data_IF_272799350714
#
_entry.id   IF_272799350714
#
_cell.length_a   1.000
_cell.length_b   1.000
_cell.length_c   1.000
_cell.angle_alpha   90.00
_cell.angle_beta   90.00
_cell.angle_gamma   90.00
#
_symmetry.space_group_name_H-M   'P 1'
#
loop_
_entity.id
_entity.type
_entity.pdbx_description
1 polymer ?
2 non-polymer ?
3 non-polymer ?
4 non-polymer ?
5 water ?
#
# COMPACT_ATOMS: atom_id res chain seq x y z
N UNK A 1 26.59 -0.84 11.50
CA UNK A 1 26.08 -1.98 12.32
C UNK A 1 24.55 -2.09 12.18
N UNK A 2 24.00 -3.24 12.58
CA UNK A 2 22.58 -3.47 12.48
C UNK A 2 21.78 -3.20 13.75
N UNK A 3 22.47 -2.97 14.87
CA UNK A 3 21.76 -2.67 16.11
C UNK A 3 21.89 -1.20 16.49
N UNK A 4 22.80 -0.49 15.81
CA UNK A 4 22.96 0.93 16.06
C UNK A 4 21.62 1.56 15.74
N UNK A 5 20.85 0.84 14.91
CA UNK A 5 19.55 1.28 14.46
C UNK A 5 18.52 1.11 15.59
N UNK A 6 18.47 -0.09 16.18
CA UNK A 6 17.53 -0.35 17.28
C UNK A 6 17.85 0.54 18.45
N UNK A 7 19.15 0.70 18.71
CA UNK A 7 19.64 1.53 19.80
C UNK A 7 19.09 2.95 19.71
N UNK A 8 19.24 3.59 18.56
CA UNK A 8 18.76 4.94 18.39
C UNK A 8 17.23 5.03 18.45
N UNK A 9 16.56 4.10 17.76
CA UNK A 9 15.10 4.10 17.73
C UNK A 9 14.43 3.88 19.08
N UNK A 10 14.85 2.85 19.81
CA UNK A 10 14.25 2.54 21.10
C UNK A 10 14.32 3.69 22.12
N UNK A 11 15.39 4.47 22.06
CA UNK A 11 15.56 5.58 23.00
C UNK A 11 14.99 6.92 22.52
N UNK A 12 14.66 7.02 21.25
CA UNK A 12 14.15 8.29 20.73
C UNK A 12 12.74 8.65 21.19
N UNK A 13 12.51 9.94 21.34
CA UNK A 13 11.20 10.46 21.72
C UNK A 13 10.34 10.38 20.47
N UNK A 14 9.13 9.86 20.62
CA UNK A 14 8.22 9.73 19.48
C UNK A 14 7.32 10.97 19.41
N UNK A 15 7.52 11.80 18.38
CA UNK A 15 6.72 13.03 18.19
C UNK A 15 5.25 12.68 17.99
N UNK A 16 4.39 13.67 18.22
CA UNK A 16 2.94 13.48 18.07
C UNK A 16 2.57 13.28 16.61
N UNK A 17 1.38 12.72 16.39
CA UNK A 17 0.91 12.48 15.04
C UNK A 17 0.81 13.82 14.31
N UNK A 18 0.30 14.83 15.00
CA UNK A 18 0.15 16.15 14.39
C UNK A 18 1.52 16.67 13.91
N UNK A 19 2.53 16.56 14.77
CA UNK A 19 3.84 17.04 14.40
C UNK A 19 4.41 16.28 13.21
N UNK A 20 4.12 14.98 13.16
CA UNK A 20 4.62 14.13 12.09
C UNK A 20 3.84 14.26 10.79
N UNK A 21 2.68 14.93 10.85
CA UNK A 21 1.82 15.15 9.69
C UNK A 21 1.26 13.87 9.09
N UNK A 22 1.28 12.77 9.85
CA UNK A 22 0.79 11.50 9.34
C UNK A 22 -0.72 11.38 9.21
N UNK A 23 -1.45 12.41 9.64
CA UNK A 23 -2.90 12.38 9.54
C UNK A 23 -3.35 12.94 8.18
N UNK A 24 -2.41 13.52 7.45
CA UNK A 24 -2.73 14.14 6.16
C UNK A 24 -2.65 13.19 4.96
N UNK A 25 -3.65 13.26 4.08
CA UNK A 25 -3.65 12.42 2.90
C UNK A 25 -2.54 12.83 1.92
N UNK A 26 -2.13 14.09 1.98
CA UNK A 26 -1.09 14.61 1.08
C UNK A 26 0.33 14.40 1.61
N UNK A 27 0.44 13.63 2.69
CA UNK A 27 1.73 13.33 3.33
C UNK A 27 2.85 12.91 2.37
N UNK A 28 4.07 13.37 2.65
CA UNK A 28 5.24 13.01 1.86
C UNK A 28 6.32 12.48 2.80
N UNK A 29 6.96 11.38 2.41
CA UNK A 29 8.02 10.78 3.21
C UNK A 29 9.40 11.26 2.79
N UNK A 30 9.47 11.90 1.62
CA UNK A 30 10.74 12.34 1.04
C UNK A 30 11.72 13.07 1.97
N UNK A 31 11.20 13.98 2.79
CA UNK A 31 12.06 14.76 3.68
C UNK A 31 12.47 14.05 4.96
N UNK A 32 11.96 12.84 5.20
CA UNK A 32 12.28 12.10 6.42
C UNK A 32 13.39 11.06 6.29
N UNK A 33 14.17 10.92 7.36
CA UNK A 33 15.24 9.94 7.40
C UNK A 33 14.59 8.60 7.71
N UNK A 34 15.33 7.51 7.56
CA UNK A 34 14.76 6.19 7.87
C UNK A 34 14.29 6.15 9.33
N UNK A 35 15.09 6.69 10.24
CA UNK A 35 14.71 6.72 11.65
C UNK A 35 13.37 7.40 11.83
N UNK A 36 13.18 8.54 11.17
CA UNK A 36 11.93 9.26 11.30
C UNK A 36 10.74 8.47 10.74
N UNK A 37 10.96 7.64 9.72
CA UNK A 37 9.83 6.85 9.22
C UNK A 37 9.49 5.78 10.26
N UNK A 38 10.48 5.33 11.02
CA UNK A 38 10.25 4.34 12.06
C UNK A 38 9.49 5.00 13.21
N UNK A 39 9.82 6.26 13.51
CA UNK A 39 9.12 6.97 14.58
C UNK A 39 7.65 7.18 14.16
N UNK A 40 7.45 7.50 12.89
CA UNK A 40 6.10 7.69 12.36
C UNK A 40 5.31 6.40 12.51
N UNK A 41 5.97 5.29 12.27
CA UNK A 41 5.31 3.99 12.37
C UNK A 41 4.92 3.68 13.82
N UNK A 42 5.81 3.97 14.76
CA UNK A 42 5.51 3.74 16.17
C UNK A 42 4.29 4.57 16.57
N UNK A 43 4.24 5.82 16.11
CA UNK A 43 3.13 6.71 16.41
C UNK A 43 1.82 6.16 15.84
N UNK A 44 1.89 5.55 14.65
CA UNK A 44 0.69 4.97 14.05
C UNK A 44 0.14 3.88 14.98
N UNK A 45 0.99 2.95 15.39
CA UNK A 45 0.57 1.87 16.30
C UNK A 45 0.06 2.43 17.62
N UNK A 46 0.73 3.46 18.10
CA UNK A 46 0.36 4.04 19.39
C UNK A 46 -0.99 4.76 19.37
N UNK A 47 -1.19 5.62 18.38
CA UNK A 47 -2.43 6.38 18.28
C UNK A 47 -3.66 5.58 17.85
N UNK A 48 -3.45 4.34 17.42
CA UNK A 48 -4.55 3.48 17.05
C UNK A 48 -4.80 2.52 18.22
N UNK A 49 -4.14 2.82 19.34
CA UNK A 49 -4.26 2.06 20.58
C UNK A 49 -3.78 0.60 20.49
N UNK A 50 -2.94 0.30 19.52
CA UNK A 50 -2.46 -1.07 19.38
C UNK A 50 -1.38 -1.47 20.37
N UNK A 51 -0.50 -0.54 20.73
CA UNK A 51 0.58 -0.84 21.67
C UNK A 51 -0.02 -1.15 23.03
N UNK A 52 -0.95 -0.29 23.44
CA UNK A 52 -1.63 -0.43 24.73
C UNK A 52 -2.52 -1.66 24.83
N UNK A 53 -3.53 -1.72 23.96
CA UNK A 53 -4.49 -2.82 23.98
C UNK A 53 -3.91 -4.20 23.77
N UNK A 54 -2.85 -4.32 22.99
CA UNK A 54 -2.28 -5.63 22.73
C UNK A 54 -0.98 -5.94 23.47
N UNK A 55 -0.70 -5.12 24.49
CA UNK A 55 0.46 -5.30 25.36
C UNK A 55 1.78 -5.49 24.64
N UNK A 56 2.08 -4.59 23.70
CA UNK A 56 3.33 -4.66 22.95
C UNK A 56 4.47 -4.00 23.70
N UNK A 57 5.56 -4.73 23.91
CA UNK A 57 6.71 -4.14 24.59
C UNK A 57 7.40 -3.22 23.58
N UNK A 58 7.79 -2.03 24.04
CA UNK A 58 8.42 -1.05 23.16
C UNK A 58 9.57 -1.59 22.33
N UNK A 59 10.51 -2.27 22.96
CA UNK A 59 11.66 -2.82 22.27
C UNK A 59 11.27 -3.84 21.20
N UNK A 60 10.19 -4.57 21.47
CA UNK A 60 9.72 -5.58 20.53
C UNK A 60 9.14 -4.89 19.29
N UNK A 61 8.32 -3.86 19.50
CA UNK A 61 7.74 -3.12 18.37
C UNK A 61 8.86 -2.49 17.53
N UNK A 62 9.84 -1.88 18.20
CA UNK A 62 10.95 -1.25 17.49
C UNK A 62 11.72 -2.26 16.65
N UNK A 63 12.05 -3.41 17.24
CA UNK A 63 12.79 -4.43 16.52
C UNK A 63 11.99 -4.92 15.31
N UNK A 64 10.68 -5.12 15.50
CA UNK A 64 9.84 -5.59 14.40
C UNK A 64 9.82 -4.59 13.24
N UNK A 65 9.64 -3.32 13.54
CA UNK A 65 9.60 -2.29 12.50
C UNK A 65 10.91 -2.29 11.73
N UNK A 66 12.02 -2.35 12.46
CA UNK A 66 13.33 -2.35 11.82
C UNK A 66 13.51 -3.60 10.96
N UNK A 67 13.02 -4.75 11.44
CA UNK A 67 13.13 -6.00 10.68
C UNK A 67 12.35 -5.91 9.37
N UNK A 68 11.17 -5.34 9.43
CA UNK A 68 10.34 -5.17 8.25
C UNK A 68 11.08 -4.27 7.26
N UNK A 69 11.50 -3.11 7.74
CA UNK A 69 12.21 -2.15 6.89
C UNK A 69 13.43 -2.78 6.24
N UNK A 70 14.20 -3.52 7.03
CA UNK A 70 15.41 -4.16 6.54
C UNK A 70 15.16 -5.21 5.47
N UNK A 71 14.01 -5.88 5.52
CA UNK A 71 13.70 -6.91 4.55
C UNK A 71 13.22 -6.39 3.19
N UNK A 72 13.03 -5.08 3.06
CA UNK A 72 12.68 -4.50 1.76
C UNK A 72 14.03 -4.20 1.12
N UNK A 73 14.06 -4.02 -0.19
CA UNK A 73 15.31 -3.73 -0.88
C UNK A 73 15.39 -2.31 -1.41
N UNK A 74 16.35 -1.54 -0.91
CA UNK A 74 16.52 -0.16 -1.34
C UNK A 74 16.85 -0.04 -2.83
N UNK A 75 17.45 -1.08 -3.41
CA UNK A 75 17.79 -1.00 -4.82
C UNK A 75 16.61 -1.22 -5.76
N UNK A 76 15.42 -1.45 -5.21
CA UNK A 76 14.21 -1.58 -6.02
C UNK A 76 13.67 -0.16 -6.00
N UNK A 77 13.58 0.45 -7.17
CA UNK A 77 13.17 1.85 -7.29
C UNK A 77 11.91 2.31 -6.57
N UNK A 78 10.82 1.55 -6.69
CA UNK A 78 9.58 1.95 -6.07
C UNK A 78 9.03 1.02 -5.00
N UNK A 79 8.92 -0.26 -5.31
CA UNK A 79 8.38 -1.20 -4.31
C UNK A 79 9.42 -1.56 -3.27
N UNK A 80 9.65 -0.63 -2.35
CA UNK A 80 10.61 -0.75 -1.26
C UNK A 80 9.99 -0.31 0.05
N UNK A 81 10.79 -0.12 1.09
CA UNK A 81 10.25 0.29 2.39
C UNK A 81 9.42 1.58 2.36
N UNK A 82 9.85 2.56 1.58
CA UNK A 82 9.11 3.81 1.53
C UNK A 82 7.70 3.59 0.96
N UNK A 83 7.54 2.63 0.04
CA UNK A 83 6.20 2.36 -0.50
C UNK A 83 5.32 1.74 0.59
N UNK A 84 5.87 0.76 1.30
CA UNK A 84 5.15 0.08 2.37
C UNK A 84 4.79 1.08 3.47
N UNK A 85 5.76 1.92 3.80
CA UNK A 85 5.57 2.94 4.81
C UNK A 85 4.44 3.90 4.38
N UNK A 86 4.47 4.37 3.13
CA UNK A 86 3.43 5.26 2.66
C UNK A 86 2.07 4.58 2.63
N UNK A 87 2.05 3.28 2.32
CA UNK A 87 0.79 2.56 2.30
C UNK A 87 0.20 2.54 3.70
N UNK A 88 1.05 2.29 4.69
CA UNK A 88 0.60 2.26 6.09
C UNK A 88 0.15 3.66 6.55
N UNK A 89 0.87 4.70 6.12
CA UNK A 89 0.48 6.05 6.50
C UNK A 89 -0.89 6.38 5.92
N UNK A 90 -1.14 5.93 4.69
CA UNK A 90 -2.44 6.22 4.08
C UNK A 90 -3.53 5.49 4.86
N UNK A 91 -3.22 4.28 5.33
CA UNK A 91 -4.16 3.49 6.12
C UNK A 91 -4.46 4.28 7.41
N UNK A 92 -3.42 4.82 8.04
CA UNK A 92 -3.59 5.60 9.25
C UNK A 92 -4.48 6.82 9.00
N UNK A 93 -4.22 7.53 7.90
CA UNK A 93 -5.01 8.71 7.55
C UNK A 93 -6.47 8.35 7.29
N UNK A 94 -6.69 7.22 6.61
CA UNK A 94 -8.05 6.79 6.30
C UNK A 94 -8.78 6.41 7.58
N UNK A 95 -8.06 5.82 8.52
CA UNK A 95 -8.64 5.42 9.79
C UNK A 95 -8.98 6.62 10.66
N UNK A 96 -8.10 7.62 10.66
CA UNK A 96 -8.31 8.82 11.47
C UNK A 96 -9.12 9.90 10.75
N UNK A 97 -8.53 10.52 9.74
CA UNK A 97 -9.21 11.56 8.98
C UNK A 97 -10.46 11.03 8.29
N UNK A 98 -10.38 9.80 7.78
CA UNK A 98 -11.52 9.19 7.10
C UNK A 98 -12.54 8.61 8.05
N UNK A 99 -12.22 8.61 9.34
CA UNK A 99 -13.11 8.09 10.36
C UNK A 99 -13.48 6.63 10.16
N UNK A 100 -12.56 5.86 9.59
CA UNK A 100 -12.83 4.45 9.37
C UNK A 100 -12.49 3.67 10.63
N UNK A 101 -11.71 4.28 11.53
CA UNK A 101 -11.34 3.60 12.77
C UNK A 101 -12.57 3.07 13.52
N UNK A 102 -13.58 3.92 13.75
CA UNK A 102 -14.76 3.46 14.47
C UNK A 102 -15.62 2.45 13.71
N UNK A 103 -15.33 2.24 12.42
CA UNK A 103 -16.10 1.27 11.64
C UNK A 103 -15.58 -0.16 11.79
N UNK A 104 -14.34 -0.28 12.28
CA UNK A 104 -13.69 -1.59 12.41
C UNK A 104 -13.32 -1.92 13.86
N UNK A 105 -12.99 -3.19 14.10
CA UNK A 105 -12.60 -3.66 15.43
C UNK A 105 -11.10 -3.41 15.59
N UNK A 106 -10.61 -3.42 16.83
CA UNK A 106 -9.18 -3.20 17.05
C UNK A 106 -8.36 -4.32 16.42
N UNK A 107 -8.88 -5.54 16.40
CA UNK A 107 -8.13 -6.66 15.80
C UNK A 107 -8.02 -6.51 14.29
N UNK A 108 -9.05 -5.93 13.67
CA UNK A 108 -9.02 -5.72 12.23
C UNK A 108 -8.02 -4.62 11.92
N UNK A 109 -8.01 -3.57 12.74
CA UNK A 109 -7.09 -2.45 12.55
C UNK A 109 -5.65 -2.95 12.71
N UNK A 110 -5.41 -3.77 13.73
CA UNK A 110 -4.09 -4.34 13.96
C UNK A 110 -3.63 -5.09 12.71
N UNK A 111 -4.52 -5.92 12.17
CA UNK A 111 -4.21 -6.71 10.98
C UNK A 111 -3.91 -5.81 9.77
N UNK A 112 -4.72 -4.77 9.59
CA UNK A 112 -4.54 -3.85 8.48
C UNK A 112 -3.22 -3.10 8.51
N UNK A 113 -2.82 -2.62 9.69
CA UNK A 113 -1.58 -1.87 9.76
C UNK A 113 -0.39 -2.78 9.50
N UNK A 114 -0.41 -3.98 10.09
CA UNK A 114 0.68 -4.94 9.87
C UNK A 114 0.73 -5.34 8.40
N UNK A 115 -0.45 -5.57 7.81
CA UNK A 115 -0.54 -5.94 6.40
C UNK A 115 0.00 -4.82 5.50
N UNK A 116 -0.38 -3.58 5.79
CA UNK A 116 0.08 -2.45 4.97
C UNK A 116 1.61 -2.40 4.97
N UNK A 117 2.20 -2.52 6.15
CA UNK A 117 3.65 -2.48 6.27
C UNK A 117 4.37 -3.68 5.68
N UNK A 118 3.71 -4.83 5.69
CA UNK A 118 4.32 -6.08 5.23
C UNK A 118 3.94 -6.60 3.85
N UNK A 119 2.92 -6.03 3.23
CA UNK A 119 2.42 -6.55 1.96
C UNK A 119 3.33 -6.72 0.74
N UNK A 120 4.43 -5.99 0.66
CA UNK A 120 5.33 -6.14 -0.48
C UNK A 120 6.71 -6.66 -0.09
N UNK A 121 6.78 -7.38 1.03
CA UNK A 121 8.05 -7.91 1.52
C UNK A 121 8.79 -8.82 0.54
N UNK A 122 8.05 -9.59 -0.27
CA UNK A 122 8.67 -10.49 -1.24
C UNK A 122 8.79 -9.82 -2.60
N UNK A 123 9.25 -8.57 -2.64
CA UNK A 123 9.39 -7.84 -3.89
C UNK A 123 10.85 -7.57 -4.24
N UNK A 124 11.27 -8.15 -5.36
CA UNK A 124 12.63 -8.01 -5.82
C UNK A 124 12.68 -7.19 -7.11
N UNK A 125 11.66 -6.36 -7.30
CA UNK A 125 11.60 -5.53 -8.48
C UNK A 125 10.87 -6.23 -9.62
N UNK A 126 10.31 -7.40 -9.33
CA UNK A 126 9.57 -8.17 -10.33
C UNK A 126 8.08 -7.97 -10.14
N UNK A 127 7.46 -7.19 -11.02
CA UNK A 127 6.03 -6.94 -10.95
C UNK A 127 5.35 -8.06 -11.73
N UNK A 128 4.65 -8.93 -11.00
CA UNK A 128 3.99 -10.09 -11.59
C UNK A 128 2.51 -9.90 -11.90
N UNK A 129 2.00 -8.70 -11.65
CA UNK A 129 0.60 -8.41 -11.91
C UNK A 129 0.49 -6.96 -12.32
N UNK A 130 0.11 -6.73 -13.57
CA UNK A 130 -0.01 -5.37 -14.06
C UNK A 130 -0.87 -5.31 -15.30
N UNK A 131 -1.01 -4.12 -15.85
CA UNK A 131 -1.82 -3.89 -17.04
C UNK A 131 -0.98 -3.57 -18.27
N UNK A 132 -1.19 -4.34 -19.33
CA UNK A 132 -0.48 -4.09 -20.59
C UNK A 132 -1.40 -3.27 -21.45
N UNK A 133 -0.82 -2.38 -22.24
CA UNK A 133 -1.58 -1.54 -23.16
C UNK A 133 -2.66 -0.69 -22.50
N UNK A 134 -2.34 -0.07 -21.36
CA UNK A 134 -3.33 0.75 -20.66
C UNK A 134 -3.76 1.94 -21.51
N UNK A 135 -2.88 2.39 -22.39
CA UNK A 135 -3.17 3.54 -23.24
C UNK A 135 -4.14 3.24 -24.38
N UNK A 136 -4.46 1.96 -24.57
CA UNK A 136 -5.36 1.55 -25.64
C UNK A 136 -6.71 1.17 -25.02
N UNK A 137 -7.67 2.11 -25.06
CA UNK A 137 -9.04 1.97 -24.53
C UNK A 137 -9.75 0.65 -24.73
N UNK A 138 -9.60 0.04 -25.91
CA UNK A 138 -10.28 -1.22 -26.18
C UNK A 138 -9.39 -2.45 -26.19
N UNK A 139 -8.12 -2.28 -25.83
CA UNK A 139 -7.21 -3.41 -25.86
C UNK A 139 -6.40 -3.58 -24.57
N UNK A 140 -6.87 -3.01 -23.47
CA UNK A 140 -6.13 -3.13 -22.22
C UNK A 140 -6.18 -4.59 -21.78
N UNK A 141 -5.06 -5.08 -21.27
CA UNK A 141 -4.98 -6.46 -20.82
C UNK A 141 -4.46 -6.49 -19.40
N UNK A 142 -5.05 -7.34 -18.57
CA UNK A 142 -4.53 -7.47 -17.22
C UNK A 142 -3.75 -8.78 -17.26
N UNK A 143 -2.50 -8.76 -16.80
CA UNK A 143 -1.67 -9.96 -16.81
C UNK A 143 -1.16 -10.29 -15.43
N UNK A 144 -0.99 -11.58 -15.16
CA UNK A 144 -0.48 -12.02 -13.86
C UNK A 144 0.20 -13.38 -14.03
N UNK A 145 1.25 -13.60 -13.24
CA UNK A 145 1.99 -14.86 -13.31
C UNK A 145 1.13 -16.04 -12.91
N UNK A 146 1.38 -17.19 -13.53
CA UNK A 146 0.64 -18.39 -13.20
C UNK A 146 1.02 -18.85 -11.79
N UNK A 147 2.25 -18.52 -11.38
CA UNK A 147 2.74 -18.89 -10.06
C UNK A 147 2.35 -17.79 -9.06
N UNK A 148 2.24 -18.16 -7.79
CA UNK A 148 1.86 -17.20 -6.75
C UNK A 148 3.04 -16.65 -5.97
N UNK A 149 2.78 -15.69 -5.08
CA UNK A 149 3.84 -15.06 -4.29
C UNK A 149 3.89 -15.41 -2.81
N UNK A 150 5.03 -15.10 -2.20
CA UNK A 150 5.24 -15.40 -0.79
C UNK A 150 5.34 -14.16 0.10
N UNK A 151 4.53 -13.14 -0.18
CA UNK A 151 4.56 -11.94 0.64
C UNK A 151 4.09 -12.26 2.06
N UNK A 152 2.98 -12.98 2.19
CA UNK A 152 2.49 -13.34 3.51
C UNK A 152 3.50 -14.19 4.27
N UNK A 153 4.14 -15.12 3.56
CA UNK A 153 5.12 -15.98 4.20
C UNK A 153 6.26 -15.18 4.83
N UNK A 154 6.72 -14.14 4.14
CA UNK A 154 7.80 -13.32 4.69
C UNK A 154 7.29 -12.53 5.89
N UNK A 155 6.05 -12.05 5.79
CA UNK A 155 5.43 -11.31 6.87
C UNK A 155 5.38 -12.21 8.10
N UNK A 156 4.91 -13.44 7.92
CA UNK A 156 4.81 -14.40 9.03
C UNK A 156 6.19 -14.69 9.62
N UNK A 157 7.17 -14.90 8.76
CA UNK A 157 8.53 -15.18 9.21
C UNK A 157 9.03 -14.10 10.18
N UNK A 158 8.80 -12.83 9.84
CA UNK A 158 9.25 -11.75 10.71
C UNK A 158 8.44 -11.69 12.00
N UNK A 159 7.13 -11.90 11.90
CA UNK A 159 6.26 -11.87 13.08
C UNK A 159 6.63 -12.98 14.07
N UNK A 160 7.22 -14.06 13.56
CA UNK A 160 7.59 -15.17 14.42
C UNK A 160 9.07 -15.21 14.76
N UNK A 161 9.81 -14.19 14.35
CA UNK A 161 11.25 -14.15 14.65
C UNK A 161 11.47 -13.74 16.09
N UNK A 162 12.40 -14.41 16.79
CA UNK A 162 12.65 -14.05 18.18
C UNK A 162 12.94 -12.56 18.33
N UNK A 163 12.31 -11.96 19.33
CA UNK A 163 12.50 -10.54 19.61
C UNK A 163 11.60 -9.62 18.79
N UNK A 164 10.87 -10.19 17.83
CA UNK A 164 10.00 -9.41 16.96
C UNK A 164 8.51 -9.78 17.05
N UNK A 165 8.14 -10.58 18.06
CA UNK A 165 6.76 -11.03 18.16
C UNK A 165 5.76 -10.02 18.71
N UNK A 166 5.40 -9.03 17.89
CA UNK A 166 4.45 -8.02 18.30
C UNK A 166 3.03 -8.55 18.53
N UNK A 167 2.77 -9.80 18.15
CA UNK A 167 1.46 -10.38 18.37
C UNK A 167 1.46 -11.36 19.54
N UNK A 168 2.57 -11.42 20.29
CA UNK A 168 2.67 -12.35 21.41
C UNK A 168 1.64 -12.09 22.52
N UNK A 169 1.09 -10.87 22.55
CA UNK A 169 0.11 -10.52 23.55
C UNK A 169 -1.32 -10.95 23.25
N UNK A 170 -1.54 -11.52 22.08
CA UNK A 170 -2.88 -11.97 21.71
C UNK A 170 -3.15 -13.38 22.25
N UNK A 171 -4.42 -13.72 22.40
CA UNK A 171 -4.79 -15.05 22.86
C UNK A 171 -4.57 -15.99 21.68
N UNK A 172 -4.60 -17.30 21.95
CA UNK A 172 -4.40 -18.28 20.89
C UNK A 172 -5.40 -18.07 19.75
N UNK A 173 -6.67 -17.90 20.11
CA UNK A 173 -7.71 -17.70 19.12
C UNK A 173 -7.59 -16.37 18.41
N UNK A 174 -7.28 -15.31 19.16
CA UNK A 174 -7.12 -13.98 18.54
C UNK A 174 -5.97 -14.00 17.55
N UNK A 175 -4.92 -14.74 17.91
CA UNK A 175 -3.74 -14.85 17.07
C UNK A 175 -4.08 -15.52 15.74
N UNK A 176 -4.83 -16.62 15.81
CA UNK A 176 -5.22 -17.36 14.61
C UNK A 176 -6.10 -16.51 13.71
N UNK A 177 -7.05 -15.80 14.32
CA UNK A 177 -7.97 -14.96 13.56
C UNK A 177 -7.23 -13.80 12.90
N UNK A 178 -6.36 -13.16 13.65
CA UNK A 178 -5.60 -12.02 13.14
C UNK A 178 -4.69 -12.41 11.99
N UNK A 179 -4.09 -13.59 12.06
CA UNK A 179 -3.21 -14.03 10.99
C UNK A 179 -4.01 -14.25 9.72
N UNK A 180 -5.25 -14.72 9.87
CA UNK A 180 -6.09 -14.94 8.71
C UNK A 180 -6.43 -13.63 8.03
N UNK A 181 -6.72 -12.59 8.81
CA UNK A 181 -7.05 -11.29 8.25
C UNK A 181 -5.83 -10.66 7.59
N UNK A 182 -4.67 -10.81 8.20
CA UNK A 182 -3.44 -10.25 7.64
C UNK A 182 -3.17 -10.89 6.29
N UNK A 183 -3.29 -12.22 6.22
CA UNK A 183 -3.06 -12.95 4.98
C UNK A 183 -4.01 -12.46 3.87
N UNK A 184 -5.28 -12.31 4.20
CA UNK A 184 -6.27 -11.86 3.22
C UNK A 184 -5.99 -10.43 2.77
N UNK A 185 -5.55 -9.60 3.71
CA UNK A 185 -5.23 -8.21 3.41
C UNK A 185 -4.04 -8.12 2.47
N UNK A 186 -3.01 -8.93 2.71
CA UNK A 186 -1.84 -8.91 1.86
C UNK A 186 -2.19 -9.45 0.47
N UNK A 187 -2.92 -10.55 0.41
CA UNK A 187 -3.30 -11.10 -0.89
C UNK A 187 -4.12 -10.10 -1.70
N UNK A 188 -4.95 -9.33 -1.00
CA UNK A 188 -5.79 -8.33 -1.68
C UNK A 188 -5.01 -7.29 -2.45
N UNK A 189 -3.75 -7.06 -2.08
CA UNK A 189 -2.96 -6.04 -2.78
C UNK A 189 -2.50 -6.47 -4.17
N UNK A 190 -2.79 -7.71 -4.55
CA UNK A 190 -2.45 -8.23 -5.88
C UNK A 190 -3.54 -7.64 -6.79
N UNK A 191 -3.15 -6.89 -7.82
CA UNK A 191 -4.14 -6.29 -8.72
C UNK A 191 -5.17 -7.30 -9.24
N UNK A 192 -4.73 -8.53 -9.47
CA UNK A 192 -5.60 -9.58 -9.99
C UNK A 192 -6.83 -9.80 -9.12
N UNK A 193 -6.61 -9.96 -7.82
CA UNK A 193 -7.70 -10.18 -6.89
C UNK A 193 -8.57 -8.93 -6.79
N UNK A 194 -7.95 -7.76 -6.91
CA UNK A 194 -8.71 -6.52 -6.86
C UNK A 194 -9.69 -6.47 -8.03
N UNK A 195 -9.17 -6.68 -9.23
CA UNK A 195 -10.00 -6.66 -10.43
C UNK A 195 -11.11 -7.71 -10.36
N UNK A 196 -10.78 -8.85 -9.76
CA UNK A 196 -11.72 -9.95 -9.62
C UNK A 196 -12.88 -9.68 -8.66
N UNK A 197 -12.59 -9.05 -7.53
CA UNK A 197 -13.63 -8.80 -6.53
C UNK A 197 -14.27 -7.42 -6.50
N UNK A 198 -13.70 -6.44 -7.19
CA UNK A 198 -14.25 -5.09 -7.14
C UNK A 198 -15.67 -4.93 -7.66
N UNK A 199 -16.04 -5.69 -8.69
CA UNK A 199 -17.38 -5.58 -9.22
C UNK A 199 -18.46 -5.74 -8.16
N UNK A 200 -18.27 -6.74 -7.30
CA UNK A 200 -19.23 -7.01 -6.23
C UNK A 200 -19.37 -5.81 -5.29
N UNK A 201 -18.23 -5.22 -4.95
CA UNK A 201 -18.21 -4.06 -4.06
C UNK A 201 -18.91 -2.87 -4.70
N UNK A 202 -18.57 -2.58 -5.96
CA UNK A 202 -19.18 -1.46 -6.66
C UNK A 202 -20.69 -1.63 -6.77
N UNK A 203 -21.14 -2.85 -7.00
CA UNK A 203 -22.58 -3.12 -7.11
C UNK A 203 -23.28 -2.89 -5.77
N UNK A 204 -22.67 -3.35 -4.70
CA UNK A 204 -23.24 -3.16 -3.36
C UNK A 204 -23.37 -1.66 -3.08
N UNK A 205 -22.33 -0.92 -3.40
CA UNK A 205 -22.34 0.52 -3.16
C UNK A 205 -23.39 1.21 -4.00
N UNK A 206 -23.47 0.83 -5.28
CA UNK A 206 -24.42 1.41 -6.20
C UNK A 206 -25.86 1.23 -5.74
N UNK A 207 -26.15 0.08 -5.14
CA UNK A 207 -27.50 -0.22 -4.68
C UNK A 207 -27.72 0.10 -3.20
N UNK A 208 -26.78 0.84 -2.61
CA UNK A 208 -26.89 1.21 -1.20
C UNK A 208 -27.12 -0.04 -0.34
N UNK A 209 -26.44 -1.12 -0.70
CA UNK A 209 -26.56 -2.39 0.03
C UNK A 209 -25.33 -2.73 0.86
N UNK A 210 -24.29 -1.90 0.82
CA UNK A 210 -23.10 -2.23 1.60
C UNK A 210 -23.39 -2.28 3.09
N UNK A 211 -23.15 -3.45 3.67
CA UNK A 211 -23.39 -3.72 5.08
C UNK A 211 -22.11 -4.08 5.83
N UNK A 212 -21.56 -3.12 6.56
CA UNK A 212 -20.34 -3.30 7.34
C UNK A 212 -20.33 -4.56 8.21
N UNK A 213 -21.46 -4.87 8.82
CA UNK A 213 -21.52 -6.01 9.73
C UNK A 213 -21.74 -7.39 9.11
N UNK A 214 -21.79 -7.47 7.79
CA UNK A 214 -21.91 -8.76 7.12
C UNK A 214 -20.46 -9.18 6.97
N UNK A 215 -20.04 -10.26 7.64
CA UNK A 215 -18.64 -10.72 7.55
C UNK A 215 -18.05 -10.80 6.13
N UNK A 216 -18.83 -11.30 5.18
CA UNK A 216 -18.36 -11.41 3.80
C UNK A 216 -18.09 -10.01 3.23
N UNK A 217 -18.99 -9.08 3.50
CA UNK A 217 -18.85 -7.73 3.01
C UNK A 217 -17.76 -6.98 3.78
N UNK A 218 -17.56 -7.33 5.04
CA UNK A 218 -16.50 -6.69 5.82
C UNK A 218 -15.15 -7.07 5.18
N UNK A 219 -15.00 -8.35 4.86
CA UNK A 219 -13.77 -8.85 4.25
C UNK A 219 -13.52 -8.14 2.92
N UNK A 220 -14.57 -8.00 2.13
CA UNK A 220 -14.47 -7.35 0.83
C UNK A 220 -14.01 -5.89 0.97
N UNK A 221 -14.57 -5.19 1.95
CA UNK A 221 -14.21 -3.79 2.19
C UNK A 221 -12.75 -3.65 2.61
N UNK A 222 -12.29 -4.55 3.48
CA UNK A 222 -10.90 -4.50 3.92
C UNK A 222 -9.97 -4.71 2.74
N UNK A 223 -10.36 -5.59 1.81
CA UNK A 223 -9.55 -5.83 0.62
C UNK A 223 -9.52 -4.57 -0.24
N UNK A 224 -10.66 -3.91 -0.39
CA UNK A 224 -10.74 -2.68 -1.19
C UNK A 224 -9.95 -1.55 -0.55
N UNK A 225 -9.99 -1.48 0.77
CA UNK A 225 -9.25 -0.45 1.51
C UNK A 225 -7.75 -0.68 1.32
N UNK A 226 -7.32 -1.93 1.35
CA UNK A 226 -5.90 -2.22 1.15
C UNK A 226 -5.46 -1.69 -0.21
N UNK A 227 -6.24 -1.98 -1.25
CA UNK A 227 -5.88 -1.51 -2.58
C UNK A 227 -5.87 0.02 -2.62
N UNK A 228 -6.86 0.64 -2.01
CA UNK A 228 -6.92 2.11 -1.99
C UNK A 228 -5.65 2.70 -1.39
N UNK A 229 -5.16 2.11 -0.31
CA UNK A 229 -3.93 2.60 0.33
C UNK A 229 -2.69 2.26 -0.50
N UNK A 230 -2.67 1.06 -1.07
CA UNK A 230 -1.55 0.61 -1.89
C UNK A 230 -1.35 1.52 -3.11
N UNK A 231 -2.45 1.97 -3.72
CA UNK A 231 -2.38 2.82 -4.91
C UNK A 231 -2.39 4.32 -4.63
N UNK A 232 -2.49 4.71 -3.36
CA UNK A 232 -2.61 6.12 -3.00
C UNK A 232 -1.55 7.10 -3.50
N UNK A 233 -0.40 6.60 -3.91
CA UNK A 233 0.62 7.51 -4.44
C UNK A 233 0.04 8.28 -5.63
N UNK A 234 -0.88 7.63 -6.35
CA UNK A 234 -1.52 8.23 -7.52
C UNK A 234 -2.44 9.41 -7.19
N UNK A 235 -2.75 9.59 -5.90
CA UNK A 235 -3.64 10.67 -5.46
C UNK A 235 -2.97 11.89 -4.82
N UNK A 236 -1.64 11.84 -4.69
CA UNK A 236 -0.88 12.91 -4.03
C UNK A 236 -0.82 14.19 -4.84
N UNK A 237 -0.50 15.33 -4.18
CA UNK A 237 -0.41 16.60 -4.90
C UNK A 237 0.54 16.33 -6.07
N UNK A 238 0.23 16.90 -7.24
CA UNK A 238 1.01 16.67 -8.45
C UNK A 238 2.53 16.50 -8.37
N UNK A 239 3.26 17.47 -7.77
CA UNK A 239 4.71 17.28 -7.70
C UNK A 239 5.15 16.00 -6.99
N UNK A 240 4.46 15.65 -5.91
CA UNK A 240 4.79 14.43 -5.16
C UNK A 240 4.41 13.23 -6.04
N UNK A 241 3.21 13.31 -6.61
CA UNK A 241 2.68 12.28 -7.50
C UNK A 241 3.66 11.98 -8.62
N UNK A 242 4.12 13.02 -9.30
CA UNK A 242 5.03 12.81 -10.42
C UNK A 242 6.37 12.22 -10.02
N UNK A 243 6.89 12.62 -8.88
CA UNK A 243 8.18 12.07 -8.43
C UNK A 243 8.02 10.58 -8.19
N UNK A 244 6.92 10.19 -7.56
CA UNK A 244 6.66 8.78 -7.29
C UNK A 244 6.42 8.02 -8.59
N UNK A 245 5.73 8.64 -9.53
CA UNK A 245 5.46 8.00 -10.83
C UNK A 245 6.75 7.73 -11.59
N UNK A 246 7.74 8.62 -11.43
CA UNK A 246 9.02 8.42 -12.10
C UNK A 246 9.71 7.19 -11.54
N UNK A 247 9.53 6.97 -10.24
CA UNK A 247 10.11 5.81 -9.59
C UNK A 247 9.47 4.52 -10.13
N UNK A 248 8.15 4.54 -10.25
CA UNK A 248 7.42 3.38 -10.76
C UNK A 248 7.89 3.06 -12.18
N UNK A 249 7.98 4.07 -13.02
CA UNK A 249 8.42 3.89 -14.40
C UNK A 249 9.84 3.32 -14.44
N UNK A 250 10.73 3.89 -13.63
CA UNK A 250 12.10 3.43 -13.56
C UNK A 250 12.14 1.94 -13.25
N UNK A 251 11.36 1.53 -12.25
CA UNK A 251 11.31 0.11 -11.88
C UNK A 251 10.78 -0.76 -13.02
N UNK A 252 9.76 -0.26 -13.71
CA UNK A 252 9.19 -1.00 -14.83
C UNK A 252 10.23 -1.16 -15.93
N UNK A 253 10.96 -0.08 -16.22
CA UNK A 253 11.98 -0.12 -17.28
C UNK A 253 13.13 -1.05 -16.89
N UNK A 254 13.46 -1.07 -15.61
CA UNK A 254 14.52 -1.94 -15.13
C UNK A 254 14.07 -3.38 -15.33
N UNK A 255 12.78 -3.66 -15.13
CA UNK A 255 12.24 -5.00 -15.29
C UNK A 255 12.33 -5.43 -16.76
N UNK A 256 11.96 -4.51 -17.64
CA UNK A 256 12.02 -4.79 -19.07
C UNK A 256 13.44 -5.10 -19.48
N UNK A 257 14.41 -4.37 -18.95
CA UNK A 257 15.81 -4.62 -19.28
C UNK A 257 16.22 -6.01 -18.81
N UNK A 258 15.77 -6.38 -17.62
CA UNK A 258 16.11 -7.67 -17.04
C UNK A 258 15.47 -8.86 -17.77
N UNK A 259 14.20 -8.74 -18.13
CA UNK A 259 13.51 -9.82 -18.82
C UNK A 259 14.05 -9.96 -20.25
N UNK A 260 14.64 -8.87 -20.74
CA UNK A 260 15.21 -8.85 -22.07
C UNK A 260 16.48 -9.70 -22.06
N UNK A 261 17.25 -9.57 -20.99
CA UNK A 261 18.50 -10.31 -20.84
C UNK A 261 18.28 -11.76 -20.42
N UNK A 262 17.29 -11.98 -19.55
CA UNK A 262 17.00 -13.32 -19.07
C UNK A 262 16.07 -14.15 -19.95
N UNK A 263 15.18 -13.50 -20.70
CA UNK A 263 14.25 -14.23 -21.54
C UNK A 263 14.40 -14.02 -23.05
N UNK A 264 15.29 -13.12 -23.45
CA UNK A 264 15.48 -12.84 -24.87
C UNK A 264 14.19 -12.43 -25.56
N UNK A 265 13.41 -11.60 -24.90
CA UNK A 265 12.17 -11.10 -25.48
C UNK A 265 12.16 -9.60 -25.31
N UNK A 266 11.43 -8.91 -26.18
CA UNK A 266 11.32 -7.47 -26.08
C UNK A 266 10.18 -7.18 -25.12
N UNK A 267 10.40 -6.25 -24.19
CA UNK A 267 9.38 -5.90 -23.20
C UNK A 267 8.13 -5.27 -23.78
N UNK A 268 7.01 -5.41 -23.06
CA UNK A 268 5.77 -4.78 -23.48
C UNK A 268 6.11 -3.29 -23.37
N UNK A 269 5.38 -2.43 -24.07
CA UNK A 269 5.69 -1.00 -24.02
C UNK A 269 5.84 -0.41 -22.62
N UNK A 270 5.03 -0.88 -21.68
CA UNK A 270 5.09 -0.39 -20.31
C UNK A 270 6.47 -0.52 -19.68
N UNK A 271 7.18 -1.58 -20.04
CA UNK A 271 8.49 -1.82 -19.47
C UNK A 271 9.63 -1.54 -20.45
N UNK A 272 9.31 -0.78 -21.50
CA UNK A 272 10.29 -0.41 -22.52
C UNK A 272 10.68 1.04 -22.41
N UNK A 273 11.89 1.26 -21.91
CA UNK A 273 12.48 2.57 -21.72
C UNK A 273 12.35 3.48 -22.95
N UNK A 274 12.35 2.88 -24.14
CA UNK A 274 12.26 3.68 -25.36
C UNK A 274 10.85 4.22 -25.63
N UNK A 275 9.89 3.81 -24.82
CA UNK A 275 8.50 4.24 -24.98
C UNK A 275 8.11 5.30 -23.96
N UNK A 276 9.10 5.93 -23.34
CA UNK A 276 8.88 6.97 -22.32
C UNK A 276 7.88 8.05 -22.70
N UNK A 277 7.91 8.46 -23.96
CA UNK A 277 7.01 9.49 -24.45
C UNK A 277 5.54 9.15 -24.24
N UNK A 278 5.24 7.85 -24.17
CA UNK A 278 3.86 7.38 -23.99
C UNK A 278 3.38 7.32 -22.55
N UNK A 279 4.27 7.61 -21.60
CA UNK A 279 3.92 7.55 -20.19
C UNK A 279 2.62 8.27 -19.79
N UNK A 280 2.48 9.56 -20.15
CA UNK A 280 1.23 10.22 -19.76
C UNK A 280 -0.04 9.50 -20.22
N UNK A 281 -0.07 9.00 -21.46
CA UNK A 281 -1.25 8.30 -21.94
C UNK A 281 -1.45 7.00 -21.16
N UNK A 282 -0.34 6.40 -20.75
CA UNK A 282 -0.40 5.15 -19.98
C UNK A 282 -0.92 5.44 -18.56
N UNK A 283 -0.48 6.56 -17.99
CA UNK A 283 -0.93 6.93 -16.65
C UNK A 283 -2.43 7.21 -16.67
N UNK A 284 -2.89 7.87 -17.72
CA UNK A 284 -4.32 8.17 -17.83
C UNK A 284 -5.13 6.89 -17.96
N UNK A 285 -4.68 5.97 -18.79
CA UNK A 285 -5.38 4.71 -18.98
C UNK A 285 -5.45 3.93 -17.68
N UNK A 286 -4.37 3.95 -16.92
CA UNK A 286 -4.33 3.22 -15.67
C UNK A 286 -5.31 3.83 -14.67
N UNK A 287 -5.28 5.15 -14.54
CA UNK A 287 -6.17 5.83 -13.62
C UNK A 287 -7.63 5.55 -13.95
N UNK A 288 -8.00 5.65 -15.22
CA UNK A 288 -9.38 5.41 -15.61
C UNK A 288 -9.83 3.98 -15.37
N UNK A 289 -8.98 3.02 -15.73
CA UNK A 289 -9.29 1.61 -15.62
C UNK A 289 -9.27 1.02 -14.23
N UNK A 290 -8.38 1.54 -13.38
CA UNK A 290 -8.20 0.99 -12.04
C UNK A 290 -8.48 1.86 -10.82
N UNK A 291 -8.04 3.11 -10.88
CA UNK A 291 -8.15 4.01 -9.73
C UNK A 291 -9.41 4.82 -9.47
N UNK A 292 -9.89 5.55 -10.46
CA UNK A 292 -11.05 6.40 -10.22
C UNK A 292 -12.29 5.76 -9.63
N UNK A 293 -12.70 4.60 -10.13
CA UNK A 293 -13.90 3.98 -9.60
C UNK A 293 -13.72 3.53 -8.14
N UNK A 294 -12.51 3.11 -7.79
CA UNK A 294 -12.26 2.68 -6.41
C UNK A 294 -12.34 3.86 -5.43
N UNK A 295 -11.70 4.97 -5.76
CA UNK A 295 -11.74 6.11 -4.86
C UNK A 295 -13.14 6.71 -4.74
N UNK A 296 -13.92 6.63 -5.82
CA UNK A 296 -15.28 7.12 -5.81
C UNK A 296 -16.10 6.26 -4.84
N UNK A 297 -15.96 4.95 -4.98
CA UNK A 297 -16.67 4.00 -4.14
C UNK A 297 -16.32 4.14 -2.65
N UNK A 298 -15.05 4.40 -2.37
CA UNK A 298 -14.62 4.55 -0.98
C UNK A 298 -15.31 5.74 -0.31
N UNK A 299 -15.56 6.80 -1.07
CA UNK A 299 -16.20 7.99 -0.48
C UNK A 299 -17.63 7.72 -0.03
N UNK A 300 -18.23 6.65 -0.55
CA UNK A 300 -19.59 6.28 -0.16
C UNK A 300 -19.61 5.60 1.20
N UNK A 301 -18.49 4.99 1.59
CA UNK A 301 -18.42 4.35 2.89
C UNK A 301 -17.85 5.38 3.87
N UNK A 302 -16.88 6.16 3.38
CA UNK A 302 -16.23 7.19 4.17
C UNK A 302 -16.17 8.49 3.38
N UNK A 303 -17.12 9.39 3.62
CA UNK A 303 -17.15 10.67 2.91
C UNK A 303 -15.86 11.45 3.08
N UNK A 304 -15.25 11.36 4.25
CA UNK A 304 -14.03 12.09 4.54
C UNK A 304 -12.78 11.60 3.82
N UNK A 305 -12.93 10.57 2.98
CA UNK A 305 -11.81 10.07 2.20
C UNK A 305 -11.85 10.78 0.84
N UNK A 306 -12.72 11.79 0.74
CA UNK A 306 -12.83 12.53 -0.50
C UNK A 306 -11.50 13.05 -1.06
N UNK A 307 -10.57 13.48 -0.18
CA UNK A 307 -9.28 13.99 -0.68
C UNK A 307 -8.55 13.02 -1.61
N UNK A 308 -8.72 11.73 -1.39
CA UNK A 308 -8.09 10.72 -2.23
C UNK A 308 -8.67 10.77 -3.64
N UNK A 309 -10.00 10.88 -3.73
CA UNK A 309 -10.68 10.95 -5.02
C UNK A 309 -10.32 12.27 -5.71
N UNK A 310 -10.36 13.35 -4.94
CA UNK A 310 -10.05 14.68 -5.46
C UNK A 310 -8.66 14.71 -6.07
N UNK A 311 -7.69 14.15 -5.35
CA UNK A 311 -6.33 14.12 -5.84
C UNK A 311 -6.17 13.28 -7.08
N UNK A 312 -6.84 12.13 -7.10
CA UNK A 312 -6.77 11.23 -8.25
C UNK A 312 -7.27 11.98 -9.49
N UNK A 313 -8.38 12.70 -9.33
CA UNK A 313 -8.97 13.45 -10.43
C UNK A 313 -8.04 14.53 -10.96
N UNK A 314 -7.48 15.33 -10.05
CA UNK A 314 -6.57 16.39 -10.46
C UNK A 314 -5.38 15.81 -11.21
N UNK A 315 -4.84 14.69 -10.74
CA UNK A 315 -3.68 14.12 -11.42
C UNK A 315 -4.02 13.56 -12.78
N UNK A 316 -5.23 13.04 -12.95
CA UNK A 316 -5.60 12.50 -14.26
C UNK A 316 -5.61 13.65 -15.25
N UNK A 317 -6.15 14.79 -14.82
CA UNK A 317 -6.21 15.96 -15.69
C UNK A 317 -4.83 16.39 -16.14
N UNK A 318 -3.89 16.41 -15.21
CA UNK A 318 -2.52 16.82 -15.53
C UNK A 318 -1.82 15.82 -16.43
N UNK A 319 -2.08 14.54 -16.22
CA UNK A 319 -1.47 13.52 -17.07
C UNK A 319 -2.08 13.64 -18.48
N UNK A 320 -3.39 13.83 -18.54
CA UNK A 320 -4.08 13.96 -19.83
C UNK A 320 -3.56 15.16 -20.60
N UNK A 321 -3.36 16.27 -19.90
CA UNK A 321 -2.85 17.48 -20.54
C UNK A 321 -1.49 17.16 -21.16
N UNK A 322 -0.66 16.42 -20.43
CA UNK A 322 0.66 16.05 -20.94
C UNK A 322 0.57 15.09 -22.12
N UNK A 323 -0.45 14.22 -22.09
CA UNK A 323 -0.65 13.24 -23.17
C UNK A 323 -0.96 13.98 -24.46
N UNK A 324 -1.74 15.04 -24.34
CA UNK A 324 -2.12 15.86 -25.48
C UNK A 324 -0.92 16.74 -25.80
N UNK A 325 0.08 16.69 -24.91
CA UNK A 325 1.31 17.44 -25.05
C UNK A 325 1.09 18.93 -24.91
N UNK A 326 1.38 19.45 -23.71
CA UNK A 326 1.22 20.87 -23.40
C UNK A 326 2.02 21.79 -24.33
#
# INVERSE_FOLDING_TARGET
>A
EETRELQSLAAAVVPSAQTLKITDFSFSDFELSDLETALCTIRMFTDLNLVQNFQMKHEVLCRWILSVKKNYRKNVAYHNWRHAFNTAQCMFAALKAGKIQNKLTDLEILALLIAALSHDLDHRGVNNSYIQRSEHPLAQLYCHSIMEHHHFDQCLMILNSPGNQILSGLSIEEYKTTLKIIKQAILATDLALYIKRRGEFFELIRKNQFNLEDPHQKELFLAMLMTACDLSAITKPWPIQQRIAELVATEFFDQGDRERKELNIEPTDLMNREKKNKIPSMQVGFIDAICLQLYEALTHVSEDCFPLLDGCRKNRQKWQALAEQQ
#
